data_IF_623173254493
#
_entry.id   IF_623173254493
#
_cell.length_a   1.000
_cell.length_b   1.000
_cell.length_c   1.000
_cell.angle_alpha   90.00
_cell.angle_beta   90.00
_cell.angle_gamma   90.00
#
_symmetry.space_group_name_H-M   'P 1'
#
loop_
_entity.id
_entity.type
_entity.pdbx_description
1 polymer ?
#
# COMPACT_ATOMS: atom_id res chain seq x y z
N UNK A 1 -4.07 13.39 -6.92
CA UNK A 1 -3.41 12.23 -6.77
C UNK A 1 -3.77 11.38 -8.09
N UNK A 2 -3.27 10.13 -8.86
CA UNK A 2 -3.73 9.51 -9.66
C UNK A 2 -4.84 8.96 -9.49
N UNK A 3 -5.85 8.54 -10.51
CA UNK A 3 -6.71 7.14 -10.33
C UNK A 3 -6.26 5.62 -9.55
N UNK A 4 -4.85 5.22 -10.18
CA UNK A 4 -3.88 4.63 -10.01
C UNK A 4 -3.50 4.79 -8.56
N UNK A 5 -3.23 5.17 -8.16
CA UNK A 5 -2.39 5.56 -6.78
C UNK A 5 -3.75 5.69 -5.63
N UNK A 6 -4.79 6.07 -6.15
CA UNK A 6 -5.85 6.06 -4.83
C UNK A 6 -6.43 4.21 -4.76
N UNK A 7 -6.42 3.41 -6.07
CA UNK A 7 -7.33 2.37 -5.60
C UNK A 7 -5.94 1.74 -5.36
N UNK A 8 -4.58 1.75 -5.92
CA UNK A 8 -3.91 0.80 -4.89
C UNK A 8 -3.43 0.69 -3.21
N UNK A 9 -4.12 2.26 -3.16
CA UNK A 9 -3.49 2.32 -1.28
C UNK A 9 -5.00 2.36 -0.85
N UNK A 10 -6.29 2.48 -1.09
CA UNK A 10 -7.75 1.29 -1.16
C UNK A 10 -7.53 0.13 -1.18
N UNK A 11 -6.90 -0.83 -2.47
CA UNK A 11 -6.47 -2.47 -2.42
C UNK A 11 -5.97 -2.41 -0.96
N UNK A 12 -4.88 -1.80 -0.66
CA UNK A 12 -3.40 -2.38 0.35
C UNK A 12 -4.45 -1.88 1.32
N UNK A 13 -5.09 -1.33 1.75
CA UNK A 13 -5.35 -1.00 3.38
C UNK A 13 -6.68 -2.27 3.68
N UNK A 14 -7.51 -2.13 2.25
CA UNK A 14 -8.58 -3.20 2.58
C UNK A 14 -7.90 -4.22 3.09
N UNK A 15 -6.76 -4.80 2.15
CA UNK A 15 -5.54 -6.20 2.14
C UNK A 15 -5.05 -6.28 3.79
N UNK A 16 -4.86 -5.59 4.66
CA UNK A 16 -4.48 -5.10 5.66
C UNK A 16 -5.35 -5.22 6.47
N UNK A 17 -6.97 -4.84 6.55
CA UNK A 17 -7.72 -5.15 7.13
C UNK A 17 -8.21 -6.41 7.04
N UNK A 18 -8.20 -7.00 6.28
CA UNK A 18 -9.33 -8.56 5.38
C UNK A 18 -8.29 -9.62 5.52
N UNK A 19 -7.64 -10.01 5.03
CA UNK A 19 -6.47 -10.81 5.22
C UNK A 19 -5.35 -11.00 5.90
N UNK A 20 -5.44 -11.02 7.33
CA UNK A 20 -4.31 -10.95 8.31
C UNK A 20 -3.49 -12.02 8.35
N UNK A 21 -3.69 -13.14 7.68
CA UNK A 21 -2.77 -14.52 6.69
C UNK A 21 -1.28 -13.77 6.03
N UNK A 22 -1.52 -12.87 5.26
CA UNK A 22 -0.80 -12.06 3.87
C UNK A 22 0.00 -11.10 4.77
N UNK A 23 1.53 -10.96 4.95
CA UNK A 23 2.44 -10.31 5.35
C UNK A 23 2.21 -8.94 4.88
N UNK A 24 1.77 -7.59 5.41
CA UNK A 24 1.64 -6.03 5.01
C UNK A 24 3.06 -6.03 4.14
N UNK A 25 4.27 -6.25 4.47
CA UNK A 25 5.43 -6.01 3.45
C UNK A 25 4.88 -6.29 1.92
N UNK A 26 4.40 -7.82 2.43
CA UNK A 26 4.28 -8.58 1.02
C UNK A 26 3.13 -7.50 0.08
N UNK A 27 2.10 -7.28 0.79
CA UNK A 27 1.06 -6.09 -0.08
C UNK A 27 1.29 -4.83 -0.40
N UNK A 28 2.57 -4.33 0.31
CA UNK A 28 3.57 -2.89 0.21
C UNK A 28 4.33 -3.41 -1.21
N UNK A 29 4.80 -4.27 -1.04
CA UNK A 29 5.69 -4.88 -2.18
C UNK A 29 5.20 -4.77 -3.86
N UNK A 30 3.88 -5.40 -3.76
CA UNK A 30 3.08 -5.55 -5.06
C UNK A 30 2.27 -4.09 -5.25
N UNK A 31 2.18 -3.20 -4.25
CA UNK A 31 1.32 -2.12 -4.24
C UNK A 31 2.32 -1.38 -5.33
N UNK A 32 3.82 -1.03 -4.64
CA UNK A 32 4.79 0.16 -5.55
C UNK A 32 5.14 -1.13 -6.83
N UNK A 33 5.19 -2.71 -6.79
CA UNK A 33 5.59 -2.84 -8.10
C UNK A 33 4.44 -2.57 -9.02
N UNK A 34 3.27 -2.62 -8.98
CA UNK A 34 2.20 -2.31 -9.81
C UNK A 34 2.05 -0.52 -9.83
N UNK A 35 2.58 0.29 -9.26
CA UNK A 35 2.79 1.98 -9.39
C UNK A 35 3.74 2.28 -10.07
N UNK A 36 4.67 1.45 -9.96
CA UNK A 36 5.38 1.76 -11.37
C UNK A 36 5.55 1.20 -12.56
N UNK A 37 4.70 0.34 -12.92
CA UNK A 37 4.13 -0.05 -14.14
C UNK A 37 3.11 1.00 -14.76
N UNK A 38 1.97 1.19 -13.67
CA UNK A 38 0.77 2.10 -14.33
C UNK A 38 0.75 3.61 -13.45
N UNK A 39 1.78 4.17 -12.82
CA UNK A 39 1.82 5.27 -12.58
C UNK A 39 3.03 6.17 -12.33
N UNK A 40 3.12 7.13 -12.04
CA UNK A 40 4.39 8.24 -12.17
C UNK A 40 5.43 7.38 -11.16
N UNK A 41 6.53 7.97 -11.68
CA UNK A 41 8.29 7.89 -10.81
C UNK A 41 8.20 7.99 -9.26
N UNK A 42 7.14 9.18 -9.18
CA UNK A 42 6.53 9.68 -7.93
C UNK A 42 6.06 8.48 -6.75
N UNK A 43 5.35 8.14 -7.59
CA UNK A 43 4.11 7.23 -6.82
C UNK A 43 4.50 6.02 -5.91
N UNK A 44 5.61 5.43 -6.99
CA UNK A 44 6.13 4.42 -5.71
C UNK A 44 6.27 4.45 -4.29
N UNK A 45 7.14 5.51 -4.68
CA UNK A 45 7.52 6.42 -3.18
C UNK A 45 6.45 6.86 -2.10
N UNK A 46 5.80 7.57 -2.87
CA UNK A 46 4.38 7.89 -2.02
C UNK A 46 3.88 6.81 -1.02
N UNK A 47 3.49 5.82 -2.12
CA UNK A 47 2.68 4.72 -1.72
C UNK A 47 3.48 3.67 -0.45
N UNK A 48 4.85 3.57 -0.92
CA UNK A 48 5.74 3.16 0.03
C UNK A 48 5.44 3.99 1.49
N UNK A 49 5.52 5.12 1.60
CA UNK A 49 5.61 6.01 2.34
C UNK A 49 4.34 6.21 3.30
N UNK A 50 3.23 5.99 2.44
CA UNK A 50 1.46 5.97 3.35
C UNK A 50 1.72 4.61 4.03
N UNK A 51 1.82 3.59 2.76
CA UNK A 51 1.12 2.38 3.56
C UNK A 51 2.44 1.88 4.38
N UNK A 52 3.52 2.08 4.51
CA UNK A 52 4.31 2.02 5.38
C UNK A 52 3.78 2.33 7.33
N UNK A 53 3.10 3.71 6.83
CA UNK A 53 2.65 4.64 7.97
C UNK A 53 1.59 4.06 8.52
N UNK A 54 0.48 3.29 7.50
CA UNK A 54 -0.27 2.84 8.09
C UNK A 54 -0.55 1.54 8.57
N UNK A 55 0.53 0.78 8.01
CA UNK A 55 1.08 -0.50 8.56
C UNK A 55 1.21 -0.61 10.11
N UNK A 56 2.34 0.16 10.19
CA UNK A 56 2.62 0.53 11.59
C UNK A 56 1.31 1.33 12.63
N UNK A 57 0.67 1.94 12.54
CA UNK A 57 -0.82 2.43 13.04
C UNK A 57 -1.20 1.08 13.32
N UNK A 58 -1.52 0.27 12.13
CA UNK A 58 -2.65 -0.87 12.32
C UNK A 58 -1.93 -1.69 13.71
N UNK A 59 -0.44 -1.73 13.28
CA UNK A 59 0.22 -2.81 14.66
C UNK A 59 0.19 -2.10 15.90
N UNK A 60 0.25 -0.77 15.86
CA UNK A 60 -0.06 -0.11 17.77
C UNK A 60 -1.27 -0.16 18.14
N UNK A 61 -2.64 -0.36 17.25
CA UNK A 61 -3.73 -0.53 17.53
C UNK A 61 -4.12 -1.63 17.87
N UNK A 62 -3.56 -2.80 17.96
CA UNK A 62 -3.82 -3.87 18.34
C UNK A 62 -3.30 -4.05 19.16
#
# INVERSE_FOLDING_TARGET
MAAVDRNLLRGSVAEFLGYPSTPKPVIINEAIEIARKFSSPESAQFINGVLDSVAKELESSG
#
